data_IF_679925283075
#
_entry.id   IF_679925283075
#
_cell.length_a   1.000
_cell.length_b   1.000
_cell.length_c   1.000
_cell.angle_alpha   90.00
_cell.angle_beta   90.00
_cell.angle_gamma   90.00
#
_symmetry.space_group_name_H-M   'P 1'
#
loop_
_entity.id
_entity.type
_entity.pdbx_description
1 polymer ?
#
# COMPACT_ATOMS: atom_id res chain seq x y z
N UNK A 1 2.79 13.64 15.99
CA UNK A 1 3.57 12.34 16.02
C UNK A 1 4.57 12.85 16.69
N UNK A 2 5.03 13.84 16.08
CA UNK A 2 6.26 14.36 16.55
C UNK A 2 6.50 15.02 18.35
N UNK A 3 5.50 16.23 18.17
CA UNK A 3 4.53 16.74 18.98
C UNK A 3 3.92 16.25 20.24
N UNK A 4 3.56 14.50 20.16
CA UNK A 4 2.99 14.36 21.06
C UNK A 4 3.90 13.20 22.07
N UNK A 5 3.27 13.22 23.32
CA UNK A 5 4.02 12.11 24.47
C UNK A 5 3.36 10.37 23.98
N UNK A 6 3.00 10.20 22.95
CA UNK A 6 3.15 8.66 22.21
C UNK A 6 4.18 7.85 22.71
N UNK A 7 5.79 7.99 22.48
CA UNK A 7 6.82 7.61 22.72
C UNK A 7 6.45 6.89 24.60
N UNK A 8 6.49 7.89 25.33
CA UNK A 8 6.53 7.83 26.51
C UNK A 8 5.43 7.04 27.17
N UNK A 9 3.66 7.00 26.07
CA UNK A 9 2.75 6.16 26.17
C UNK A 9 3.27 4.82 25.82
N UNK A 10 4.01 4.35 24.68
CA UNK A 10 4.11 2.97 24.18
C UNK A 10 5.39 2.94 25.00
N UNK A 11 6.02 3.47 25.61
CA UNK A 11 7.30 2.34 26.57
C UNK A 11 6.30 1.70 27.76
N UNK A 12 5.04 2.68 28.16
CA UNK A 12 4.45 2.05 29.34
C UNK A 12 3.23 1.13 28.69
N UNK A 13 3.27 0.71 27.69
CA UNK A 13 2.20 0.07 27.25
C UNK A 13 2.15 -1.12 27.83
N UNK A 14 0.75 -1.83 28.10
CA UNK A 14 0.63 -3.08 28.35
C UNK A 14 1.29 -3.72 27.39
N UNK A 15 1.75 -5.54 28.11
CA UNK A 15 1.31 -6.21 27.04
C UNK A 15 0.69 -6.95 26.30
N UNK A 16 -0.25 -6.82 27.01
CA UNK A 16 -1.71 -7.08 25.87
C UNK A 16 -2.59 -5.96 25.28
N UNK A 17 -1.66 -4.96 25.02
CA UNK A 17 -2.30 -4.00 23.99
C UNK A 17 -1.21 -4.12 22.88
N UNK A 18 -1.98 -3.81 21.62
CA UNK A 18 -0.77 -4.15 20.46
C UNK A 18 -1.05 -2.48 19.77
N UNK A 19 0.04 -2.31 19.08
CA UNK A 19 0.09 -1.12 18.54
C UNK A 19 0.59 -0.93 16.62
N UNK A 20 -0.42 -0.51 16.34
CA UNK A 20 -0.06 -1.08 14.96
C UNK A 20 -0.42 0.74 14.29
N UNK A 21 0.19 1.24 14.08
CA UNK A 21 0.34 2.67 13.38
C UNK A 21 0.15 2.16 12.04
N UNK A 22 -1.12 3.23 11.50
CA UNK A 22 -1.51 3.16 9.90
C UNK A 22 -0.29 3.95 9.71
N UNK A 23 0.51 3.42 8.29
CA UNK A 23 1.51 4.06 6.81
C UNK A 23 0.85 4.65 5.42
N UNK A 24 0.64 5.47 5.67
CA UNK A 24 0.30 5.92 3.94
C UNK A 24 1.58 5.88 3.28
N UNK A 25 1.89 5.44 2.07
CA UNK A 25 3.27 5.39 1.17
C UNK A 25 3.24 7.02 0.38
N UNK A 26 2.55 7.83 1.24
CA UNK A 26 2.95 9.24 1.28
C UNK A 26 4.46 9.75 1.70
N UNK A 27 4.14 9.59 2.51
CA UNK A 27 5.02 10.47 4.10
C UNK A 27 6.89 10.65 3.87
N UNK A 28 6.93 12.04 3.61
CA UNK A 28 8.73 12.34 4.11
C UNK A 28 8.53 11.89 6.01
N UNK A 29 7.35 11.66 6.34
CA UNK A 29 6.97 11.27 8.01
C UNK A 29 7.19 9.34 7.88
N UNK A 30 7.72 8.55 6.98
CA UNK A 30 7.49 7.40 6.31
C UNK A 30 9.24 7.35 7.45
N UNK A 31 9.88 7.90 7.55
CA UNK A 31 11.29 7.84 8.04
C UNK A 31 11.16 8.21 9.72
N UNK A 32 10.39 8.88 9.64
CA UNK A 32 10.28 9.45 11.06
C UNK A 32 9.27 8.26 12.06
N UNK A 33 8.58 7.23 10.94
CA UNK A 33 7.45 6.29 11.77
C UNK A 33 8.99 5.33 12.07
N UNK A 34 9.55 4.94 11.05
CA UNK A 34 10.87 3.63 10.89
C UNK A 34 12.02 3.99 12.05
N UNK A 35 12.35 5.45 12.25
CA UNK A 35 13.26 5.58 13.07
C UNK A 35 13.36 6.21 14.65
N UNK A 36 11.81 6.29 15.06
CA UNK A 36 11.27 6.47 15.97
C UNK A 36 10.32 5.74 16.93
N UNK A 37 9.76 5.26 16.04
CA UNK A 37 9.05 4.22 16.98
C UNK A 37 8.78 2.72 16.21
N UNK A 38 9.66 2.06 15.49
CA UNK A 38 9.85 1.06 15.27
C UNK A 38 10.19 0.03 15.96
N UNK A 39 10.84 0.16 17.36
CA UNK A 39 10.77 -0.61 18.81
C UNK A 39 9.68 -1.11 19.19
N UNK A 40 8.65 -0.20 19.05
CA UNK A 40 7.57 -0.01 19.94
C UNK A 40 6.18 -0.57 19.13
N UNK A 41 6.46 -0.35 18.09
CA UNK A 41 5.08 -1.24 17.18
C UNK A 41 5.24 -2.63 17.16
N UNK A 42 4.00 -3.36 16.93
CA UNK A 42 3.83 -4.62 17.19
C UNK A 42 3.19 -5.19 15.67
N UNK A 43 3.26 -4.04 14.59
CA UNK A 43 2.97 -4.18 13.29
C UNK A 43 2.28 -2.98 12.78
N UNK A 44 1.91 -3.18 11.25
CA UNK A 44 1.47 -2.06 10.53
C UNK A 44 0.17 -2.44 9.93
N UNK A 45 -0.20 -1.18 10.04
CA UNK A 45 -1.60 -0.99 8.55
C UNK A 45 -0.95 0.05 7.12
N UNK A 46 -0.57 -0.57 6.33
CA UNK A 46 -0.64 0.20 5.15
C UNK A 46 -1.77 0.36 4.29
N UNK A 47 -1.03 2.11 3.59
CA UNK A 47 -2.13 2.21 3.03
C UNK A 47 -1.90 2.93 2.02
N UNK A 48 -2.23 2.98 0.60
CA UNK A 48 -2.27 3.06 -0.45
C UNK A 48 -2.28 4.91 -0.41
N UNK A 49 -1.67 5.71 -1.38
CA UNK A 49 -1.95 6.85 -1.08
C UNK A 49 -2.22 7.24 -2.77
N UNK A 50 -2.35 6.83 -3.44
CA UNK A 50 -2.53 6.24 -5.15
C UNK A 50 -3.03 4.95 -5.25
N UNK A 51 -4.22 4.22 -4.53
CA UNK A 51 -5.10 3.38 -4.43
C UNK A 51 -5.09 2.89 -5.89
N UNK A 52 -5.71 3.31 -7.20
CA UNK A 52 -5.69 3.13 -7.97
C UNK A 52 -4.43 3.05 -9.10
N UNK A 53 -3.15 2.68 -8.68
CA UNK A 53 -2.06 2.02 -9.47
C UNK A 53 -1.71 1.30 -8.98
N UNK A 54 -2.34 0.50 -9.51
CA UNK A 54 -2.04 -1.35 -9.44
C UNK A 54 -0.20 -2.05 -9.42
N UNK A 55 0.04 -1.48 -10.62
CA UNK A 55 1.51 -1.50 -10.90
C UNK A 55 2.31 -1.14 -10.27
N UNK A 56 2.22 -0.11 -9.32
CA UNK A 56 3.02 0.55 -8.22
C UNK A 56 3.11 -0.17 -7.16
N UNK A 57 2.10 -1.28 -6.53
CA UNK A 57 1.53 -1.91 -5.53
C UNK A 57 2.71 -2.96 -4.98
N UNK A 58 2.96 -3.96 -5.41
CA UNK A 58 3.94 -4.99 -5.15
C UNK A 58 5.25 -4.52 -4.44
N UNK A 59 5.68 -3.89 -5.69
CA UNK A 59 6.83 -3.62 -5.20
C UNK A 59 7.01 -2.13 -3.52
N UNK A 60 6.03 -1.72 -3.72
CA UNK A 60 5.38 -0.97 -2.73
C UNK A 60 5.53 -1.57 -1.29
N UNK A 61 4.91 -3.22 -1.41
CA UNK A 61 4.54 -3.80 -0.10
C UNK A 61 5.45 -4.55 0.20
N UNK A 62 6.55 -4.97 -0.66
CA UNK A 62 7.69 -5.39 -0.47
C UNK A 62 8.81 -4.57 0.24
N UNK A 63 8.63 -2.99 -0.06
CA UNK A 63 9.48 -2.39 0.82
C UNK A 63 9.32 -2.02 2.04
N UNK A 64 8.00 -1.89 2.24
CA UNK A 64 7.36 -2.30 3.95
C UNK A 64 7.87 -3.17 4.68
N UNK A 65 7.97 -4.15 4.05
CA UNK A 65 7.99 -5.66 4.55
C UNK A 65 9.23 -4.98 5.03
N UNK A 66 10.76 -4.55 4.36
CA UNK A 66 11.96 -4.37 4.54
C UNK A 66 11.84 -3.56 5.60
N UNK A 67 11.04 -2.32 5.51
CA UNK A 67 11.49 -1.01 6.41
C UNK A 67 10.87 -1.76 7.65
N UNK A 68 10.13 -2.87 8.06
CA UNK A 68 9.68 -2.86 9.06
C UNK A 68 9.64 -4.50 9.97
N UNK A 69 11.20 -4.83 9.17
CA UNK A 69 12.10 -5.66 9.57
C UNK A 69 11.18 -6.80 10.84
N UNK A 70 10.46 -7.73 10.30
CA UNK A 70 9.42 -8.77 10.83
C UNK A 70 8.51 -8.56 11.20
N UNK A 71 8.22 -7.15 11.27
CA UNK A 71 6.80 -6.95 11.78
C UNK A 71 5.74 -7.19 10.83
N UNK A 72 4.66 -7.89 11.35
CA UNK A 72 3.29 -8.44 10.57
C UNK A 72 2.57 -7.09 9.77
N UNK A 73 2.80 -6.88 8.15
CA UNK A 73 1.94 -5.82 7.69
C UNK A 73 0.01 -6.41 7.35
N UNK A 74 -0.41 -4.93 7.95
CA UNK A 74 -1.59 -5.52 7.22
C UNK A 74 -1.62 -4.31 5.94
N UNK A 75 -2.70 -4.44 5.22
CA UNK A 75 -2.74 -3.49 4.22
C UNK A 75 -4.42 -3.29 4.10
N UNK A 76 -4.98 -2.05 3.76
CA UNK A 76 -6.19 -1.61 3.44
C UNK A 76 -6.35 -1.60 2.05
N UNK A 77 -7.76 -2.21 1.72
CA UNK A 77 -8.26 -2.23 0.67
C UNK A 77 -9.66 -1.74 0.48
N UNK A 78 -9.72 -0.71 -0.57
CA UNK A 78 -10.45 0.86 -0.26
C UNK A 78 -11.31 0.10 -1.43
N UNK A 79 -12.75 -1.33 -1.22
CA UNK A 79 -13.93 -1.08 -2.70
C UNK A 79 -15.09 0.11 -2.87
N UNK A 80 -14.47 1.11 -2.13
CA UNK A 80 -15.51 2.54 -2.45
C UNK A 80 -14.12 3.47 -2.25
N UNK A 81 -15.05 4.73 -2.69
CA UNK A 81 -14.45 6.05 -2.63
C UNK A 81 -14.51 6.29 -1.20
N UNK A 82 -12.90 7.04 -0.94
CA UNK A 82 -13.14 7.56 0.77
C UNK A 82 -13.62 8.46 0.52
N UNK A 83 -14.05 9.35 1.54
CA UNK A 83 -14.04 11.24 1.58
C UNK A 83 -13.42 12.26 0.90
N UNK A 84 -12.11 11.43 1.07
CA UNK A 84 -11.11 12.35 0.60
C UNK A 84 -10.73 12.36 -0.91
N UNK A 85 -10.95 11.61 -1.42
CA UNK A 85 -10.91 11.04 -2.87
C UNK A 85 -12.47 11.76 -3.43
N UNK A 86 -13.80 11.69 -2.56
CA UNK A 86 -14.61 12.32 -3.12
C UNK A 86 -14.47 13.81 -3.50
N UNK A 87 -13.74 14.60 -2.36
CA UNK A 87 -13.32 15.70 -2.63
C UNK A 87 -12.40 16.12 -3.51
N UNK A 88 -11.78 15.13 -4.23
CA UNK A 88 -10.54 15.43 -5.68
C UNK A 88 -11.51 14.68 -6.86
N UNK A 89 -12.82 14.64 -7.17
CA UNK A 89 -13.23 14.45 -7.86
C UNK A 89 -13.17 13.04 -8.69
N UNK A 90 -12.07 12.14 -7.53
CA UNK A 90 -12.05 10.59 -8.26
C UNK A 90 -13.32 9.90 -8.24
N UNK A 91 -13.44 8.89 -9.58
CA UNK A 91 -14.30 8.05 -9.27
C UNK A 91 -14.17 6.80 -8.46
N UNK A 92 -15.42 6.32 -7.58
CA UNK A 92 -15.11 4.82 -7.36
C UNK A 92 -14.08 4.20 -8.18
N UNK A 93 -13.34 3.03 -7.17
CA UNK A 93 -12.32 1.57 -8.03
C UNK A 93 -13.39 1.24 -8.80
N UNK A 94 -12.87 0.76 -10.03
CA UNK A 94 -13.84 -0.69 -10.81
C UNK A 94 -13.57 -1.82 -9.73
N UNK A 95 -14.36 -2.81 -10.20
CA UNK A 95 -14.48 -4.33 -9.84
C UNK A 95 -12.90 -4.77 -10.10
N UNK A 96 -12.38 -4.64 -10.92
CA UNK A 96 -11.37 -4.97 -11.38
C UNK A 96 -10.13 -4.26 -10.98
N UNK A 97 -10.15 -3.17 -10.04
CA UNK A 97 -8.89 -2.39 -9.82
C UNK A 97 -8.92 -2.45 -8.47
N UNK A 98 -10.31 -3.28 -7.50
CA UNK A 98 -10.57 -3.93 -6.32
C UNK A 98 -9.70 -5.27 -6.35
N UNK A 99 -10.02 -6.19 -7.48
CA UNK A 99 -10.06 -7.81 -7.36
C UNK A 99 -8.32 -7.40 -7.84
N UNK A 100 -7.60 -6.94 -8.47
CA UNK A 100 -5.98 -6.81 -8.65
C UNK A 100 -5.55 -6.68 -7.96
N UNK A 101 -5.55 -5.96 -7.02
CA UNK A 101 -5.32 -5.00 -5.77
C UNK A 101 -5.17 -6.28 -4.58
N UNK A 102 -6.65 -6.50 -4.48
CA UNK A 102 -6.44 -8.10 -4.06
C UNK A 102 -5.52 -9.13 -3.94
N UNK A 103 -5.58 -9.51 -5.18
CA UNK A 103 -5.04 -10.43 -5.99
C UNK A 103 -3.69 -10.41 -5.41
N UNK A 104 -2.84 -8.78 -5.49
CA UNK A 104 -1.46 -8.85 -4.94
C UNK A 104 -1.71 -8.32 -3.58
N UNK A 105 -2.03 -7.79 -3.06
CA UNK A 105 -2.01 -7.61 -1.59
C UNK A 105 -2.05 -9.18 -0.73
N UNK A 106 -3.28 -10.41 -1.29
CA UNK A 106 -3.24 -11.27 -0.38
C UNK A 106 -2.19 -12.43 -0.60
N UNK A 107 -1.07 -12.23 -1.59
CA UNK A 107 -0.09 -13.19 -1.25
C UNK A 107 1.27 -12.34 -0.90
N UNK A 108 1.09 -11.23 -0.53
CA UNK A 108 2.13 -10.29 0.03
C UNK A 108 1.99 -9.62 1.45
N UNK A 109 0.97 -9.53 1.93
CA UNK A 109 0.62 -8.88 3.30
C UNK A 109 0.05 -9.89 4.45
N UNK A 110 0.45 -10.13 5.74
CA UNK A 110 0.23 -10.95 6.76
C UNK A 110 -1.89 -10.79 6.92
N UNK A 111 -1.81 -9.88 6.80
CA UNK A 111 -3.78 -9.18 6.68
C UNK A 111 -4.16 -8.12 5.54
N UNK A 112 -5.57 -8.76 4.85
CA UNK A 112 -6.08 -7.58 4.47
C UNK A 112 -7.41 -7.06 5.20
N UNK A 113 -7.36 -5.39 5.26
CA UNK A 113 -8.34 -4.90 5.91
C UNK A 113 -9.53 -4.21 4.86
N UNK A 114 -11.10 -4.83 4.85
CA UNK A 114 -11.22 -3.99 4.15
C UNK A 114 -12.33 -3.15 4.39
N UNK A 115 -12.16 -1.51 3.93
CA UNK A 115 -12.27 -0.42 4.43
C UNK A 115 -13.95 0.01 4.03
N UNK A 116 -15.08 -0.29 4.05
CA UNK A 116 -16.11 -0.10 4.33
C UNK A 116 -17.05 -0.98 2.90
N UNK A 117 -18.28 -1.45 2.95
CA UNK A 117 -19.04 -2.03 1.50
C UNK A 117 -18.37 -3.36 1.53
N UNK A 118 -18.11 -3.70 2.78
CA UNK A 118 -18.09 -5.53 2.29
C UNK A 118 -18.95 -6.28 2.09
N UNK A 119 -20.34 -5.74 1.42
CA UNK A 119 -21.38 -5.94 1.04
C UNK A 119 -21.23 -6.03 -0.33
N UNK A 120 -20.01 -5.52 -1.06
CA UNK A 120 -20.15 -5.45 -2.37
C UNK A 120 -20.35 -6.56 -3.25
N UNK A 121 -20.39 -7.25 -4.44
CA UNK A 121 -20.52 -7.98 -5.49
C UNK A 121 -18.96 -8.84 -5.61
N UNK A 122 -17.87 -7.79 -5.75
CA UNK A 122 -16.47 -8.53 -5.70
C UNK A 122 -15.94 -8.85 -4.11
N UNK A 123 -16.31 -7.97 -3.42
CA UNK A 123 -15.80 -8.00 -2.41
C UNK A 123 -16.39 -9.63 -1.90
N UNK A 124 -17.71 -9.88 -1.84
CA UNK A 124 -18.20 -10.85 -1.60
C UNK A 124 -18.05 -12.01 -2.74
N UNK A 125 -17.73 -12.35 -3.71
CA UNK A 125 -17.20 -13.33 -4.35
C UNK A 125 -15.65 -13.29 -4.10
N UNK A 126 -14.67 -12.65 -3.27
CA UNK A 126 -13.40 -13.04 -3.08
C UNK A 126 -13.25 -13.43 -1.91
N UNK A 127 -14.60 -13.21 -0.64
CA UNK A 127 -14.54 -14.04 0.70
C UNK A 127 -15.07 -15.29 0.78
N UNK A 128 -15.77 -15.47 -0.44
CA UNK A 128 -16.28 -16.80 -0.48
C UNK A 128 -14.65 -17.94 -1.11
N UNK A 129 -14.36 -17.26 -2.13
CA UNK A 129 -13.59 -18.01 -2.94
C UNK A 129 -11.84 -18.16 -2.37
N UNK A 130 -11.22 -17.59 -1.47
CA UNK A 130 -9.84 -16.69 -0.92
C UNK A 130 -9.42 -18.03 -0.59
N UNK A 131 -10.04 -19.19 -0.27
CA UNK A 131 -9.21 -19.95 0.40
C UNK A 131 -8.71 -21.46 -0.38
N UNK A 132 -9.74 -21.77 -1.15
CA UNK A 132 -9.78 -22.85 -1.61
C UNK A 132 -10.50 -23.13 -3.24
N UNK A 133 -10.85 -21.90 -4.07
CA UNK A 133 -11.08 -22.23 -5.40
C UNK A 133 -9.59 -21.62 -6.23
N UNK A 134 -9.20 -22.81 -6.66
CA UNK A 134 -8.05 -22.28 -7.48
C UNK A 134 -8.23 -21.33 -9.31
N UNK A 135 -9.64 -22.33 -9.59
CA UNK A 135 -10.12 -21.22 -10.66
C UNK A 135 -10.37 -20.13 -10.62
N UNK A 136 -10.95 -19.46 -9.51
CA UNK A 136 -11.30 -18.18 -8.79
C UNK A 136 -9.62 -17.52 -8.88
N UNK A 137 -8.87 -17.76 -8.04
CA UNK A 137 -7.54 -17.70 -7.69
C UNK A 137 -6.74 -17.28 -9.29
N UNK A 138 -6.92 -18.33 -10.44
CA UNK A 138 -6.85 -18.09 -11.58
C UNK A 138 -7.23 -16.77 -12.35
N UNK A 139 -8.41 -16.64 -12.20
CA UNK A 139 -8.91 -15.53 -11.94
C UNK A 139 -8.75 -14.02 -12.03
N UNK A 140 -8.18 -14.34 -10.96
CA UNK A 140 -7.92 -12.81 -9.90
C UNK A 140 -6.68 -12.27 -10.69
N UNK A 141 -5.83 -13.22 -10.44
CA UNK A 141 -4.23 -13.02 -11.15
C UNK A 141 -4.37 -12.45 -12.61
N UNK A 142 -5.12 -13.35 -13.45
CA UNK A 142 -5.31 -12.59 -15.05
C UNK A 142 -5.98 -11.29 -15.03
N UNK A 143 -6.75 -10.94 -14.36
CA UNK A 143 -7.44 -9.39 -13.87
C UNK A 143 -6.74 -8.43 -13.89
N UNK A 144 -5.18 -9.02 -12.66
CA UNK A 144 -3.97 -8.37 -12.20
C UNK A 144 -3.20 -7.95 -13.48
N UNK A 145 -2.83 -9.18 -14.38
CA UNK A 145 -2.19 -9.08 -15.14
C UNK A 145 -2.81 -7.85 -16.18
N UNK A 146 -4.13 -7.96 -16.91
CA UNK A 146 -4.70 -7.21 -17.33
C UNK A 146 -4.39 -5.77 -17.17
N UNK A 147 -4.69 -5.86 -15.32
CA UNK A 147 -4.85 -3.99 -15.26
C UNK A 147 -3.73 -3.50 -15.49
N UNK A 148 -2.43 -3.89 -14.70
CA UNK A 148 -1.25 -3.84 -14.61
C UNK A 148 -0.79 -3.38 -16.28
N UNK A 149 -1.06 -4.51 -17.15
CA UNK A 149 -0.57 -4.00 -18.77
C UNK A 149 -1.73 -2.93 -19.28
N UNK A 150 -3.03 -2.76 -18.89
CA UNK A 150 -3.25 -1.28 -19.30
C UNK A 150 -2.80 -0.23 -18.59
N UNK A 151 -2.55 -0.06 -17.56
CA UNK A 151 -1.52 1.04 -16.61
C UNK A 151 -0.33 1.01 -17.23
N UNK A 152 0.73 -0.08 -17.85
CA UNK A 152 1.43 0.36 -18.40
C UNK A 152 1.37 0.47 -19.93
N UNK A 153 0.61 0.06 -20.62
CA UNK A 153 0.41 0.34 -22.18
C UNK A 153 -0.56 1.87 -22.38
N UNK A 154 -1.38 1.99 -21.12
CA UNK A 154 -1.73 3.71 -21.50
C UNK A 154 -0.60 4.58 -21.34
N UNK A 155 0.31 4.00 -20.84
CA UNK A 155 1.76 5.10 -20.39
C UNK A 155 2.16 5.37 -22.00
N UNK A 156 2.09 4.65 -23.04
CA UNK A 156 2.53 4.74 -24.20
C UNK A 156 1.97 5.24 -25.34
N UNK A 157 0.63 4.92 -25.18
CA UNK A 157 -0.34 5.81 -26.33
C UNK A 157 -0.67 6.94 -26.07
N UNK A 158 -1.23 7.19 -24.98
CA UNK A 158 -2.47 8.54 -24.97
C UNK A 158 -2.01 9.06 -24.38
N UNK A 159 -0.56 9.86 -23.30
CA UNK A 159 0.15 10.36 -22.83
C UNK A 159 0.84 11.40 -22.84
N UNK A 160 1.19 11.75 -24.89
CA UNK A 160 1.82 11.87 -25.83
C UNK A 160 0.42 13.42 -26.34
N UNK A 161 -0.81 13.31 -25.72
CA UNK A 161 -1.59 14.25 -26.35
C UNK A 161 -2.86 14.48 -25.41
N UNK A 162 -2.67 14.36 -24.09
CA UNK A 162 -3.37 14.92 -23.17
C UNK A 162 -2.87 15.52 -22.34
N UNK A 163 -3.40 16.46 -21.60
CA UNK A 163 -2.67 17.11 -20.62
C UNK A 163 -3.22 16.38 -19.39
N UNK A 164 -2.45 15.80 -18.71
CA UNK A 164 -2.50 14.61 -17.74
C UNK A 164 -3.17 15.01 -16.43
N UNK A 165 -4.52 14.49 -15.98
CA UNK A 165 -5.37 14.51 -15.19
C UNK A 165 -4.91 15.17 -13.47
N UNK A 166 -5.20 16.43 -12.82
CA UNK A 166 -4.35 16.89 -11.89
C UNK A 166 -4.18 15.51 -10.94
N UNK A 167 -5.25 14.46 -10.76
CA UNK A 167 -5.36 12.86 -10.25
C UNK A 167 -3.98 12.01 -10.77
N UNK A 168 -3.52 12.22 -12.09
CA UNK A 168 -2.77 11.08 -12.34
C UNK A 168 -0.97 12.49 -12.17
N UNK A 169 -1.15 14.01 -12.26
CA UNK A 169 -0.23 14.10 -11.34
C UNK A 169 0.30 14.00 -10.02
N UNK A 170 -0.77 13.57 -9.12
CA UNK A 170 -0.70 13.92 -8.10
C UNK A 170 -0.18 12.01 -7.57
N UNK A 171 -1.03 11.47 -8.73
CA UNK A 171 -0.20 9.67 -8.20
C UNK A 171 1.01 9.68 -9.09
N UNK A 172 2.02 10.66 -10.15
CA UNK A 172 3.13 10.66 -10.39
C UNK A 172 3.85 10.99 -9.36
N UNK A 173 3.54 12.13 -8.83
CA UNK A 173 4.25 12.67 -7.52
C UNK A 173 4.41 11.65 -6.53
N UNK A 174 3.49 10.86 -6.03
CA UNK A 174 2.82 9.80 -5.22
C UNK A 174 4.40 8.91 -5.39
N UNK A 175 4.26 8.36 -6.74
CA UNK A 175 5.19 7.21 -7.06
C UNK A 175 6.79 8.23 -6.73
N UNK A 176 7.32 9.16 -7.55
CA UNK A 176 8.26 9.50 -7.32
C UNK A 176 8.89 9.66 -6.01
N UNK A 177 8.17 10.31 -4.76
CA UNK A 177 8.41 10.45 -3.19
C UNK A 177 8.92 8.60 -2.44
N UNK A 178 8.35 7.88 -3.27
CA UNK A 178 8.46 6.46 -2.99
C UNK A 178 9.55 5.95 -3.52
N UNK A 179 10.16 6.39 -4.82
CA UNK A 179 11.18 6.34 -5.47
C UNK A 179 12.59 6.97 -4.82
N UNK A 180 12.00 7.85 -4.77
CA UNK A 180 13.14 8.40 -3.77
C UNK A 180 13.39 7.99 -1.99
N UNK A 181 12.72 7.69 -1.16
CA UNK A 181 12.66 7.14 -0.06
C UNK A 181 12.94 5.58 -0.39
N UNK A 182 13.03 4.73 -1.37
CA UNK A 182 13.60 3.62 -1.64
C UNK A 182 15.07 3.42 -1.96
N UNK A 183 15.36 4.64 -2.51
CA UNK A 183 16.76 4.90 -3.10
C UNK A 183 17.54 4.98 -1.84
N UNK A 184 17.03 5.75 -1.37
CA UNK A 184 17.81 6.49 -0.18
C UNK A 184 18.00 5.57 1.38
N UNK A 185 16.83 4.24 0.73
CA UNK A 185 17.71 3.00 1.60
C UNK A 185 18.08 1.97 1.18
N UNK A 186 18.47 2.14 0.25
CA UNK A 186 19.28 0.84 -0.46
C UNK A 186 21.07 1.67 -0.70
N UNK A 187 20.99 3.22 -0.54
CA UNK A 187 22.17 3.56 0.32
C UNK A 187 22.58 3.42 1.42
N UNK A 188 21.47 3.31 2.62
CA UNK A 188 21.89 2.96 3.66
C UNK A 188 22.37 1.86 4.13
N UNK A 189 21.96 0.55 3.09
CA UNK A 189 22.33 -0.82 3.61
C UNK A 189 23.59 -0.85 3.17
N UNK A 190 23.85 -0.35 1.67
CA UNK A 190 25.14 -0.12 1.29
C UNK A 190 26.29 0.51 1.93
N UNK A 191 25.97 1.39 2.27
CA UNK A 191 26.90 2.16 3.81
C UNK A 191 27.16 0.94 4.93
N UNK A 192 25.99 0.37 5.39
CA UNK A 192 26.34 -0.23 6.86
C UNK A 192 27.16 -1.41 6.24
N UNK A 193 27.43 -2.44 4.75
CA UNK A 193 27.82 -3.53 4.85
C UNK A 193 29.88 -2.80 4.63
N UNK A 194 30.02 -1.47 4.02
CA UNK A 194 30.89 -0.95 3.88
C UNK A 194 31.84 -0.05 4.92
N UNK A 195 30.89 -0.12 5.79
CA UNK A 195 31.70 -0.20 7.75
C UNK A 195 32.00 -0.60 8.65
N UNK A 196 31.30 -2.27 7.92
CA UNK A 196 31.67 -3.58 8.61
C UNK A 196 32.53 -4.41 7.71
N UNK A 197 33.27 -4.06 6.89
CA UNK A 197 34.39 -4.68 6.25
C UNK A 197 35.57 -4.10 6.33
#
# INVERSE_FOLDING_TARGET
MEYSNLIEALEHKREDVKFFPTVYFEGKKTDVVVNKFLNHVDGIIAVSGCYYNVSALEPQLHLFGVLFDDKPVKYVVYPTITHNYTRQHYSPPSDRLVISTLSIASRIVDGILIWHKIDSPVIQEYLKNIDNNEAYLSKINRMEEIQIKEERGGATIDKMHSNSTETEKNCLEWYNKYIHAYNYLLQLDTSHKADNA
#
